data_IF_941408562072
#
_entry.id   IF_941408562072
#
_cell.length_a   1.000
_cell.length_b   1.000
_cell.length_c   1.000
_cell.angle_alpha   90.00
_cell.angle_beta   90.00
_cell.angle_gamma   90.00
#
_symmetry.space_group_name_H-M   'P 1'
#
loop_
_entity.id
_entity.type
_entity.pdbx_description
1 polymer ?
#
# COMPACT_ATOMS: atom_id res chain seq x y z
N UNK A 1 9.12 26.75 17.67
CA UNK A 1 8.86 25.48 18.37
C UNK A 1 8.08 24.44 17.43
N UNK A 2 7.12 24.78 16.86
CA UNK A 2 5.83 23.74 15.81
C UNK A 2 6.26 23.30 14.44
N UNK A 3 7.14 23.71 14.03
CA UNK A 3 7.42 23.48 12.33
C UNK A 3 7.35 22.15 12.07
N UNK A 4 8.16 21.15 12.98
CA UNK A 4 8.59 20.29 12.54
C UNK A 4 6.90 19.46 12.57
N UNK A 5 6.39 18.90 13.54
CA UNK A 5 5.17 18.66 13.38
C UNK A 5 3.89 18.83 12.81
N UNK A 6 4.07 20.41 12.57
CA UNK A 6 3.35 20.94 11.42
C UNK A 6 3.33 20.59 9.87
N UNK A 7 4.54 20.56 9.53
CA UNK A 7 5.19 19.65 8.36
C UNK A 7 4.80 18.21 7.96
N UNK A 8 4.72 17.18 9.24
CA UNK A 8 4.45 15.88 9.40
C UNK A 8 2.93 16.14 9.39
N UNK A 9 2.15 16.33 10.00
CA UNK A 9 0.85 16.44 10.08
C UNK A 9 0.32 16.79 8.55
N UNK A 10 0.75 18.06 7.97
CA UNK A 10 0.39 18.37 6.81
C UNK A 10 0.72 17.41 5.69
N UNK A 11 1.92 16.51 5.81
CA UNK A 11 2.21 15.37 4.52
C UNK A 11 1.00 14.23 5.23
N UNK A 12 0.71 14.35 6.59
CA UNK A 12 -0.12 13.08 6.63
C UNK A 12 -1.58 12.80 5.89
N UNK A 13 -1.66 14.68 6.52
CA UNK A 13 -3.17 14.81 5.84
C UNK A 13 -2.91 14.91 4.57
N UNK A 14 -2.28 14.85 3.72
CA UNK A 14 -2.40 15.00 2.00
C UNK A 14 -2.08 13.49 1.84
N UNK A 15 -1.40 12.29 2.56
CA UNK A 15 -1.79 10.95 2.26
C UNK A 15 -2.88 10.16 2.56
N UNK A 16 -3.54 10.94 3.23
CA UNK A 16 -5.29 11.38 3.82
C UNK A 16 -5.65 11.04 2.55
N UNK A 17 -6.01 12.39 1.98
CA UNK A 17 -6.32 12.78 0.83
C UNK A 17 -6.72 11.94 -0.57
N UNK A 18 -5.25 11.71 -0.55
CA UNK A 18 -4.63 10.89 -1.83
C UNK A 18 -5.47 9.56 -1.38
N UNK A 19 -5.11 8.76 -0.82
CA UNK A 19 -6.52 7.73 -0.34
C UNK A 19 -7.42 7.86 -0.59
N UNK A 20 -8.25 8.45 -0.19
CA UNK A 20 -9.53 9.16 0.28
C UNK A 20 -9.71 9.46 -1.76
N UNK A 21 -9.27 10.04 -2.29
CA UNK A 21 -8.87 10.28 -4.32
C UNK A 21 -8.93 8.36 -4.59
N UNK A 22 -7.87 7.96 -4.35
CA UNK A 22 -8.11 6.45 -4.81
C UNK A 22 -8.92 5.49 -4.46
N UNK A 23 -9.71 5.73 -3.37
CA UNK A 23 -10.82 5.24 -3.44
C UNK A 23 -11.94 4.98 -4.24
N UNK A 24 -12.48 7.01 -3.75
CA UNK A 24 -13.54 6.97 -5.21
C UNK A 24 -13.21 6.67 -6.28
N UNK A 25 -12.13 7.04 -7.58
CA UNK A 25 -11.62 6.51 -8.07
C UNK A 25 -11.78 5.17 -8.48
N UNK A 26 -11.31 4.72 -7.68
CA UNK A 26 -11.54 2.74 -7.76
C UNK A 26 -13.05 2.46 -7.88
N UNK A 27 -13.89 3.02 -6.75
CA UNK A 27 -15.14 2.71 -6.88
C UNK A 27 -15.76 2.80 -7.93
N UNK A 28 -15.39 4.32 -8.08
CA UNK A 28 -16.13 4.59 -9.69
C UNK A 28 -15.77 4.14 -10.77
N UNK A 29 -14.74 3.38 -11.12
CA UNK A 29 -13.88 2.40 -11.69
C UNK A 29 -14.97 1.05 -12.12
N UNK A 30 -15.69 0.51 -10.73
CA UNK A 30 -15.86 -0.61 -10.39
C UNK A 30 -17.62 -0.38 -11.20
N UNK A 31 -18.16 0.76 -10.68
CA UNK A 31 -19.39 1.34 -10.68
C UNK A 31 -19.65 1.11 -12.30
N UNK A 32 -18.90 1.76 -12.79
CA UNK A 32 -19.03 2.20 -14.46
C UNK A 32 -19.30 0.77 -15.02
N UNK A 33 -18.23 -0.44 -14.69
CA UNK A 33 -19.00 -1.50 -15.21
C UNK A 33 -19.67 -2.68 -14.39
N UNK A 34 -20.93 -2.31 -14.03
CA UNK A 34 -21.48 -2.83 -13.07
C UNK A 34 -21.59 -3.83 -11.75
N UNK A 35 -20.19 -3.38 -11.47
CA UNK A 35 -19.41 -4.50 -10.52
C UNK A 35 -19.19 -3.66 -9.03
N UNK A 36 -20.01 -2.56 -9.03
CA UNK A 36 -19.69 -2.10 -7.62
C UNK A 36 -19.82 -3.18 -6.28
N UNK A 37 -20.88 -4.11 -6.57
CA UNK A 37 -20.73 -4.82 -4.90
C UNK A 37 -20.02 -5.81 -4.97
N UNK A 38 -18.82 -5.83 -5.97
CA UNK A 38 -18.00 -6.75 -5.63
C UNK A 38 -16.46 -6.08 -5.25
N UNK A 39 -16.56 -4.99 -5.35
CA UNK A 39 -15.18 -4.00 -5.02
C UNK A 39 -15.07 -4.19 -3.39
N UNK A 40 -15.86 -3.89 -2.63
CA UNK A 40 -15.70 -3.77 -1.59
C UNK A 40 -15.24 -4.66 -1.24
N UNK A 41 -16.22 -5.66 -1.00
CA UNK A 41 -15.40 -7.05 -0.30
C UNK A 41 -14.10 -7.44 -0.69
N UNK A 42 -13.20 -7.21 -1.70
CA UNK A 42 -12.52 -7.71 -2.63
C UNK A 42 -11.25 -6.57 -1.43
N UNK A 43 -12.17 -5.14 -1.30
CA UNK A 43 -11.38 -4.51 -0.61
C UNK A 43 -10.56 -4.74 0.51
N UNK A 44 -11.96 -4.71 1.01
CA UNK A 44 -11.45 -5.47 2.61
C UNK A 44 -10.83 -6.39 3.04
N UNK A 45 -10.78 -7.44 1.92
CA UNK A 45 -10.00 -8.47 2.37
C UNK A 45 -8.67 -8.28 1.88
N UNK A 46 -8.48 -7.15 1.52
CA UNK A 46 -7.19 -6.76 1.63
C UNK A 46 -5.92 -6.34 2.69
N UNK A 47 -6.75 -6.12 4.17
CA UNK A 47 -6.36 -6.02 5.21
C UNK A 47 -6.00 -7.41 5.96
N UNK A 48 -7.14 -8.56 5.83
CA UNK A 48 -6.25 -10.27 6.22
C UNK A 48 -5.23 -10.53 5.54
N UNK A 49 -5.43 -10.30 4.07
CA UNK A 49 -4.15 -10.41 2.89
C UNK A 49 -2.81 -10.21 2.92
N UNK A 50 -3.16 -8.64 3.56
CA UNK A 50 -1.69 -7.90 3.90
C UNK A 50 -1.28 -8.90 5.01
N UNK A 51 -2.22 -9.10 6.06
CA UNK A 51 -1.22 -9.65 7.54
C UNK A 51 -0.56 -10.98 6.57
N UNK A 52 -1.46 -11.73 6.55
CA UNK A 52 -0.68 -13.12 5.67
C UNK A 52 0.40 -12.92 4.97
N UNK A 53 0.55 -11.95 4.05
CA UNK A 53 1.39 -12.01 3.25
C UNK A 53 2.93 -11.50 4.49
N UNK A 54 2.66 -10.51 4.79
CA UNK A 54 3.65 -9.71 6.07
C UNK A 54 4.09 -11.09 6.43
N UNK A 55 3.13 -11.62 7.22
CA UNK A 55 3.49 -12.79 7.86
C UNK A 55 4.85 -14.09 7.37
N UNK A 56 4.03 -14.33 6.39
CA UNK A 56 4.59 -15.10 5.12
C UNK A 56 6.07 -14.75 4.82
N UNK A 57 6.72 -13.81 4.73
CA UNK A 57 7.81 -12.91 4.61
C UNK A 57 8.14 -12.53 6.05
N UNK A 58 7.91 -11.99 7.26
CA UNK A 58 8.77 -11.86 7.75
C UNK A 58 9.04 -13.10 8.64
N UNK A 59 8.35 -13.73 9.26
CA UNK A 59 8.44 -14.98 9.98
C UNK A 59 9.66 -15.85 9.96
N UNK A 60 9.85 -16.29 8.44
CA UNK A 60 11.02 -16.88 8.01
C UNK A 60 11.65 -16.08 8.26
N UNK A 61 11.87 -14.91 7.60
CA UNK A 61 13.43 -14.28 8.02
C UNK A 61 13.83 -14.03 8.69
N UNK A 62 12.55 -13.90 9.96
CA UNK A 62 13.49 -13.77 11.59
C UNK A 62 13.66 -14.23 12.07
N UNK A 63 13.49 -15.49 11.76
CA UNK A 63 14.14 -17.32 12.26
C UNK A 63 15.65 -17.44 11.35
N UNK A 64 15.95 -16.69 10.74
CA UNK A 64 17.51 -16.93 10.53
C UNK A 64 18.14 -15.44 10.51
N UNK A 65 19.54 -15.98 10.94
CA UNK A 65 20.55 -14.92 11.57
C UNK A 65 21.46 -14.22 11.11
N UNK A 66 21.98 -13.12 11.30
CA UNK A 66 22.93 -12.81 10.13
C UNK A 66 22.52 -11.80 8.59
N UNK A 67 23.55 -11.76 8.06
CA UNK A 67 23.21 -11.08 6.77
C UNK A 67 22.25 -12.51 6.13
N UNK A 68 22.39 -13.66 5.97
CA UNK A 68 21.08 -14.49 5.85
C UNK A 68 19.71 -13.98 6.03
N UNK A 69 18.98 -13.72 7.13
CA UNK A 69 17.78 -13.29 7.43
C UNK A 69 17.45 -11.86 6.20
N UNK A 70 18.38 -11.15 5.67
CA UNK A 70 18.26 -9.99 4.93
C UNK A 70 18.12 -10.99 3.25
N UNK A 71 18.78 -12.25 3.24
CA UNK A 71 18.64 -12.32 2.12
C UNK A 71 17.71 -12.89 1.62
N UNK A 72 17.06 -13.81 2.88
CA UNK A 72 15.87 -14.83 2.78
C UNK A 72 14.21 -13.69 3.04
N UNK A 73 14.98 -12.54 3.64
CA UNK A 73 13.28 -11.41 3.47
C UNK A 73 13.43 -11.21 2.62
N UNK A 74 14.50 -10.64 1.38
CA UNK A 74 14.46 -10.47 -0.09
C UNK A 74 14.09 -11.40 -0.85
N UNK A 75 14.22 -12.34 -1.11
CA UNK A 75 13.41 -13.91 -1.36
C UNK A 75 12.31 -13.50 -1.23
N UNK A 76 12.12 -13.55 0.05
CA UNK A 76 10.17 -13.84 -0.01
C UNK A 76 9.73 -12.91 -0.61
N UNK A 77 10.34 -11.44 0.24
CA UNK A 77 9.22 -10.24 -0.23
C UNK A 77 9.47 -10.05 -1.51
N UNK A 78 10.24 -10.60 -2.78
CA UNK A 78 10.11 -10.45 -4.09
C UNK A 78 9.67 -11.67 -5.20
N UNK A 79 9.64 -12.84 -4.47
CA UNK A 79 8.66 -13.55 -5.10
C UNK A 79 7.45 -14.47 -4.77
N UNK A 80 7.75 -14.69 -2.87
CA UNK A 80 6.56 -15.33 -2.40
C UNK A 80 4.95 -14.19 -2.25
N UNK A 81 5.95 -13.17 -1.75
CA UNK A 81 4.90 -11.93 -1.11
C UNK A 81 4.46 -11.70 -2.69
N UNK A 82 4.61 -11.22 -3.36
CA UNK A 82 4.10 -10.64 -4.73
C UNK A 82 2.90 -11.85 -5.33
N UNK A 83 3.34 -13.27 -5.33
CA UNK A 83 2.37 -14.49 -5.79
C UNK A 83 1.34 -14.72 -4.97
N UNK A 84 1.39 -14.54 -3.55
CA UNK A 84 0.44 -14.86 -2.43
C UNK A 84 -0.41 -13.53 -2.83
N UNK A 85 -0.02 -12.20 -2.43
CA UNK A 85 -0.29 -10.90 -2.38
C UNK A 85 -1.53 -10.80 -3.79
N UNK A 86 -0.92 -10.91 -5.02
CA UNK A 86 -1.88 -11.10 -6.17
C UNK A 86 -2.35 -12.11 -6.50
N UNK A 87 -2.15 -13.32 -6.15
CA UNK A 87 -3.05 -14.90 -5.96
C UNK A 87 -4.39 -15.06 -4.91
N UNK A 88 -3.94 -14.26 -3.56
CA UNK A 88 -5.36 -14.48 -2.93
C UNK A 88 -6.73 -13.12 -3.43
N UNK A 89 -6.03 -12.17 -3.97
CA UNK A 89 -6.91 -10.99 -3.95
C UNK A 89 -7.79 -11.68 -5.76
N UNK A 90 -6.93 -12.48 -6.46
CA UNK A 90 -7.67 -13.09 -7.42
C UNK A 90 -8.53 -13.78 -6.92
N UNK A 91 -8.49 -14.82 -6.13
CA UNK A 91 -9.14 -16.04 -5.25
C UNK A 91 -10.09 -15.46 -5.21
N UNK A 92 -10.41 -14.35 -4.11
CA UNK A 92 -11.41 -13.50 -3.13
C UNK A 92 -12.15 -12.80 -4.19
N UNK A 93 -11.34 -12.41 -5.38
CA UNK A 93 -12.52 -11.53 -6.67
C UNK A 93 -13.30 -12.68 -7.54
N UNK A 94 -12.65 -14.16 -7.41
CA UNK A 94 -13.60 -14.91 -7.89
C UNK A 94 -14.35 -15.77 -7.02
N UNK A 95 -13.93 -15.23 -5.71
CA UNK A 95 -15.53 -15.65 -4.94
C UNK A 95 -16.52 -14.55 -4.68
N UNK A 96 -16.76 -13.50 -4.69
CA UNK A 96 -17.54 -12.41 -4.85
C UNK A 96 -18.55 -12.34 -6.18
N UNK A 97 -19.74 -11.73 -6.17
CA UNK A 97 -20.75 -11.41 -7.16
C UNK A 97 -20.56 -10.43 -7.44
N UNK A 98 -20.87 -9.67 -8.82
CA UNK A 98 -20.46 -10.52 -9.90
C UNK A 98 -18.20 -11.20 -10.12
N UNK A 99 -18.53 -12.34 -10.59
CA UNK A 99 -16.82 -12.15 -10.29
C UNK A 99 -16.23 -11.24 -10.74
N UNK A 100 -15.07 -11.63 -10.19
CA UNK A 100 -13.97 -10.35 -10.76
C UNK A 100 -12.66 -11.35 -11.65
N UNK A 101 -11.93 -10.94 -12.64
CA UNK A 101 -11.21 -11.70 -13.83
C UNK A 101 -9.88 -10.91 -13.12
N UNK A 102 -9.24 -11.95 -13.19
CA UNK A 102 -7.87 -11.23 -12.64
C UNK A 102 -6.91 -10.04 -12.82
N UNK A 103 -7.14 -9.43 -13.83
CA UNK A 103 -6.72 -7.80 -13.97
C UNK A 103 -8.14 -6.53 -12.97
N UNK A 104 -8.97 -7.05 -12.91
CA UNK A 104 -9.82 -6.53 -12.03
C UNK A 104 -9.03 -6.66 -10.30
N UNK A 105 -8.99 -7.73 -10.24
CA UNK A 105 -8.44 -7.90 -8.36
C UNK A 105 -7.14 -7.54 -8.66
N UNK A 106 -6.05 -8.01 -9.53
CA UNK A 106 -4.92 -7.16 -9.71
C UNK A 106 -4.53 -5.94 -9.50
N UNK A 107 -5.75 -4.51 -9.89
CA UNK A 107 -6.36 -3.24 -9.98
C UNK A 107 -6.19 -2.97 -8.82
N UNK A 108 -7.31 -3.66 -7.66
CA UNK A 108 -7.06 -3.35 -6.01
C UNK A 108 -6.15 -3.81 -5.43
N UNK A 109 -5.31 -5.23 -5.86
CA UNK A 109 -4.29 -5.68 -5.61
C UNK A 109 -2.94 -4.31 -5.80
N UNK A 110 -2.57 -4.00 -6.67
CA UNK A 110 -1.77 -2.97 -6.85
C UNK A 110 -1.73 -1.73 -6.56
N UNK A 111 -3.52 -0.89 -6.99
CA UNK A 111 -3.84 0.35 -6.21
C UNK A 111 -2.93 0.70 -4.81
N UNK A 112 -3.16 0.00 -4.04
CA UNK A 112 -2.50 0.86 -2.40
C UNK A 112 -1.00 0.33 -2.74
N UNK A 113 0.10 -0.48 -3.70
CA UNK A 113 1.17 -0.80 -3.54
C UNK A 113 1.51 1.19 -4.50
N UNK A 114 1.18 0.66 -5.59
CA UNK A 114 1.25 2.12 -6.27
C UNK A 114 1.25 3.65 -5.76
N UNK A 115 -0.32 3.54 -4.72
CA UNK A 115 -0.26 4.83 -4.01
C UNK A 115 0.96 5.01 -2.78
N UNK A 116 1.58 4.00 -2.09
CA UNK A 116 2.95 3.79 -1.21
C UNK A 116 3.54 4.19 -2.25
N UNK A 117 4.28 3.65 -3.42
CA UNK A 117 5.15 3.95 -4.02
C UNK A 117 5.02 5.51 -4.43
N UNK A 118 4.24 5.91 -4.75
CA UNK A 118 4.22 7.18 -5.26
C UNK A 118 4.18 8.56 -4.20
N UNK A 119 3.53 8.04 -3.04
CA UNK A 119 3.74 8.76 -1.86
C UNK A 119 5.32 8.69 -0.87
N UNK A 120 5.95 8.09 -1.16
CA UNK A 120 7.04 7.78 -0.75
C UNK A 120 8.31 8.79 -1.85
N UNK A 121 7.48 8.53 -3.13
CA UNK A 121 8.48 9.46 -4.11
C UNK A 121 7.91 11.15 -3.70
N UNK A 122 7.10 11.25 -3.06
CA UNK A 122 6.71 12.61 -2.97
C UNK A 122 7.37 13.23 -1.93
N UNK A 123 7.65 11.96 -0.43
CA UNK A 123 8.15 12.36 0.45
C UNK A 123 9.74 12.73 0.39
N UNK A 124 10.41 11.68 -0.53
CA UNK A 124 11.59 12.21 -0.89
C UNK A 124 11.85 13.16 -1.61
N UNK A 125 11.14 13.82 -2.26
CA UNK A 125 11.18 15.10 -2.96
C UNK A 125 10.92 16.21 -2.46
N UNK A 126 10.40 16.21 -1.24
CA UNK A 126 9.40 17.76 -0.02
C UNK A 126 10.93 17.40 0.96
N UNK A 127 11.63 16.26 1.30
CA UNK A 127 12.50 16.32 2.37
C UNK A 127 13.40 17.37 2.11
N UNK A 128 13.81 17.51 1.18
CA UNK A 128 15.45 18.90 0.81
C UNK A 128 13.92 20.84 1.66
N UNK A 129 13.03 20.54 0.82
CA UNK A 129 12.42 21.83 1.00
C UNK A 129 11.52 22.05 2.32
N UNK A 130 11.21 20.97 3.26
CA UNK A 130 10.94 20.81 4.63
C UNK A 130 12.76 20.63 5.25
N UNK A 131 13.38 20.01 4.72
CA UNK A 131 14.55 20.59 5.97
C UNK A 131 15.22 22.40 5.52
N UNK A 132 15.27 23.03 5.10
CA UNK A 132 15.33 24.13 4.40
C UNK A 132 13.89 25.22 5.07
N UNK A 133 12.71 24.72 5.81
CA UNK A 133 11.63 25.68 6.34
C UNK A 133 12.09 24.89 7.81
N UNK A 134 12.51 24.44 8.24
CA UNK A 134 12.81 23.77 9.63
C UNK A 134 14.10 24.55 10.15
N UNK A 135 15.17 24.97 9.35
CA UNK A 135 16.20 25.75 9.19
C UNK A 135 16.00 27.13 9.42
N UNK A 136 15.18 27.42 8.10
CA UNK A 136 14.71 29.19 8.71
C UNK A 136 13.66 29.33 9.53
N UNK A 137 13.53 28.42 10.53
CA UNK A 137 12.69 28.82 11.42
C UNK A 137 13.24 28.13 12.97
N UNK A 138 15.02 27.90 12.86
CA UNK A 138 15.28 27.69 14.44
C UNK A 138 15.09 26.32 14.73
N UNK A 139 14.85 25.55 14.37
CA UNK A 139 14.48 23.93 14.38
C UNK A 139 14.98 23.23 14.06
N UNK A 140 15.77 23.26 13.34
CA UNK A 140 16.79 21.75 12.44
C UNK A 140 18.36 22.66 12.99
#
# INVERSE_FOLDING_TARGET
MQAFPLLIGLFAGLCLVALVFLLRWERAYFLQRGKHGSWLPVRLATVPIALVTAAAVIIPARGTSGMEGLAVFYILLFTLGPVFWFGAHWIVGKLVKPALGFGESAQIAGSPILLGVALSVLAHTLQPIAWSILRSTGTA
#
